data_IF_947964493114
#
_entry.id   IF_947964493114
#
_cell.length_a   1.000
_cell.length_b   1.000
_cell.length_c   1.000
_cell.angle_alpha   90.00
_cell.angle_beta   90.00
_cell.angle_gamma   90.00
#
_symmetry.space_group_name_H-M   'P 1'
#
loop_
_entity.id
_entity.type
_entity.pdbx_description
1 polymer ?
#
# COMPACT_ATOMS: atom_id res chain seq x y z
N UNK A 1 0.70 -14.64 -7.82
CA UNK A 1 -0.36 -14.82 -7.34
C UNK A 1 -1.83 -14.06 -7.83
N UNK A 2 -2.25 -14.31 -8.95
CA UNK A 2 -3.40 -13.72 -9.34
C UNK A 2 -4.63 -14.25 -8.63
N UNK A 3 -4.80 -13.05 -7.39
CA UNK A 3 -6.24 -13.10 -6.65
C UNK A 3 -6.93 -13.79 -7.40
N UNK A 4 -7.19 -14.70 -6.61
CA UNK A 4 -8.86 -15.61 -6.84
C UNK A 4 -9.62 -14.59 -6.55
N UNK A 5 -10.21 -13.33 -7.53
CA UNK A 5 -11.29 -12.89 -6.85
C UNK A 5 -12.70 -13.73 -6.84
N UNK A 6 -12.53 -14.41 -5.35
CA UNK A 6 -13.74 -15.04 -5.19
C UNK A 6 -15.10 -14.28 -5.04
N UNK A 7 -15.26 -13.84 -6.24
CA UNK A 7 -16.63 -12.92 -6.21
C UNK A 7 -16.83 -11.63 -5.25
N UNK A 8 -16.02 -11.04 -5.33
CA UNK A 8 -15.67 -10.51 -3.90
C UNK A 8 -14.99 -9.05 -4.96
N UNK A 9 -16.17 -8.06 -4.48
CA UNK A 9 -16.21 -6.44 -4.84
C UNK A 9 -14.91 -6.02 -3.94
N UNK A 10 -13.99 -5.40 -5.10
CA UNK A 10 -12.68 -5.34 -4.72
C UNK A 10 -12.68 -3.40 -4.19
N UNK A 11 -12.21 -2.83 -3.66
CA UNK A 11 -11.94 -2.11 -2.63
C UNK A 11 -10.70 -1.13 -2.78
N UNK A 12 -11.14 -0.12 -3.17
CA UNK A 12 -9.70 1.29 -3.11
C UNK A 12 -8.48 1.29 -2.09
N UNK A 13 -7.28 0.92 -1.70
CA UNK A 13 -7.09 1.06 -1.13
C UNK A 13 -5.43 1.60 -1.20
N UNK A 14 -5.02 2.91 -0.68
CA UNK A 14 -3.87 3.71 -0.79
C UNK A 14 -3.32 3.61 0.51
N UNK A 15 -1.96 2.66 0.56
CA UNK A 15 -1.15 2.50 1.14
C UNK A 15 0.19 3.05 1.11
N UNK A 16 0.78 3.70 2.34
CA UNK A 16 1.66 4.19 2.19
C UNK A 16 2.72 4.08 3.10
N UNK A 17 3.94 3.27 2.70
CA UNK A 17 5.11 2.73 3.51
C UNK A 17 6.51 3.36 3.00
N UNK A 18 7.90 3.10 4.03
CA UNK A 18 9.20 3.08 3.97
C UNK A 18 9.73 2.47 4.83
N UNK A 19 11.09 2.00 4.68
CA UNK A 19 12.12 2.04 5.18
C UNK A 19 12.50 2.30 6.65
N UNK A 20 12.39 1.56 7.21
CA UNK A 20 12.70 2.13 8.89
C UNK A 20 14.19 3.36 8.91
N UNK A 21 14.45 4.09 9.65
CA UNK A 21 15.47 5.90 9.56
C UNK A 21 16.36 4.39 10.44
N UNK A 22 17.78 4.69 9.54
CA UNK A 22 18.74 4.15 10.26
C UNK A 22 19.69 5.63 9.89
N UNK A 23 20.98 4.85 11.33
CA UNK A 23 22.42 6.24 10.84
C UNK A 23 22.53 6.24 9.43
N UNK A 24 23.05 5.82 8.45
CA UNK A 24 23.07 5.71 7.39
C UNK A 24 22.34 6.38 6.72
N UNK A 25 20.62 6.51 6.48
CA UNK A 25 19.84 6.89 5.75
C UNK A 25 18.75 7.44 7.09
N UNK A 26 18.80 8.67 7.40
CA UNK A 26 18.18 8.91 8.64
C UNK A 26 16.31 9.48 7.74
N UNK A 27 16.38 9.58 6.86
CA UNK A 27 15.65 9.93 5.80
C UNK A 27 14.92 9.29 4.64
N UNK A 28 14.29 8.14 4.73
CA UNK A 28 14.23 7.26 3.65
C UNK A 28 13.24 7.66 2.93
N UNK A 29 12.77 7.33 1.72
CA UNK A 29 11.95 7.49 0.81
C UNK A 29 10.69 6.71 1.02
N UNK A 30 9.49 7.77 1.06
CA UNK A 30 8.13 7.34 0.95
C UNK A 30 7.43 6.76 -0.33
N UNK A 31 6.92 5.47 -0.50
CA UNK A 31 6.14 4.92 -1.37
C UNK A 31 4.99 4.56 -0.80
N UNK A 32 4.33 5.11 -2.44
CA UNK A 32 2.92 5.05 -1.91
C UNK A 32 2.23 4.07 -3.31
N UNK A 33 1.32 3.46 -2.43
CA UNK A 33 0.79 2.26 -3.70
C UNK A 33 -0.98 2.44 -3.90
N UNK A 34 -1.53 2.37 -4.85
CA UNK A 34 -2.82 2.14 -5.18
C UNK A 34 -2.95 0.83 -5.16
N UNK A 35 -3.85 0.02 -4.52
CA UNK A 35 -4.14 -1.39 -4.03
C UNK A 35 -5.24 -1.43 -4.29
N UNK A 36 -6.14 -2.46 -4.93
CA UNK A 36 -7.06 -3.14 -4.84
C UNK A 36 -7.14 -4.31 -3.99
N UNK A 37 -7.94 -3.95 -3.09
CA UNK A 37 -7.88 -5.65 -2.25
C UNK A 37 -9.27 -5.67 -1.70
N UNK A 38 -9.90 -7.31 -1.17
CA UNK A 38 -10.87 -7.25 -0.45
C UNK A 38 -10.88 -6.39 0.92
N UNK A 39 -9.78 -6.48 1.66
CA UNK A 39 -9.70 -5.74 2.94
C UNK A 39 -8.20 -5.12 2.97
N UNK A 40 -8.00 -4.13 4.02
CA UNK A 40 -6.97 -3.85 4.39
C UNK A 40 -5.96 -4.97 4.84
N UNK A 41 -5.98 -5.60 5.46
CA UNK A 41 -4.80 -6.68 5.66
C UNK A 41 -4.25 -7.03 4.59
N UNK A 42 -5.13 -7.70 3.22
CA UNK A 42 -4.57 -7.83 2.23
C UNK A 42 -4.00 -7.03 1.07
N UNK A 43 -4.56 -5.47 1.40
CA UNK A 43 -3.89 -4.36 1.52
C UNK A 43 -2.45 -4.65 1.73
N UNK A 44 -2.43 -4.59 2.84
CA UNK A 44 -0.92 -4.58 3.55
C UNK A 44 -0.11 -5.29 2.79
N UNK A 45 -0.73 -6.83 2.94
CA UNK A 45 0.30 -7.81 2.40
C UNK A 45 0.73 -7.54 0.91
N UNK A 46 -0.37 -7.15 0.12
CA UNK A 46 0.03 -6.80 -1.36
C UNK A 46 0.94 -5.90 -1.39
N UNK A 47 1.46 -4.79 -0.76
CA UNK A 47 1.92 -3.14 -0.77
C UNK A 47 3.38 -3.87 -0.61
N UNK A 48 3.64 -4.77 1.17
CA UNK A 48 4.88 -5.58 0.70
C UNK A 48 5.68 -6.53 -0.21
N UNK A 49 4.21 -7.42 -0.99
CA UNK A 49 4.90 -8.06 -2.14
C UNK A 49 4.87 -7.47 -2.91
N UNK A 50 4.98 -6.38 -3.30
CA UNK A 50 5.75 -5.31 -4.76
C UNK A 50 6.14 -4.38 -4.22
N UNK A 51 6.65 -3.99 -3.05
CA UNK A 51 8.08 -3.31 -2.49
C UNK A 51 8.95 -4.29 -2.33
N UNK A 52 8.45 -5.33 -2.04
CA UNK A 52 10.09 -6.40 -1.81
C UNK A 52 10.38 -6.50 -3.02
N UNK A 53 9.71 -6.56 -4.25
CA UNK A 53 10.40 -6.79 -5.39
C UNK A 53 11.04 -5.67 -6.39
N UNK A 54 10.14 -4.24 -5.83
CA UNK A 54 10.44 -3.06 -6.73
C UNK A 54 11.51 -2.73 -6.35
N UNK A 55 11.41 -2.62 -4.63
CA UNK A 55 12.39 -1.47 -4.05
C UNK A 55 13.27 -1.89 -2.93
N UNK A 56 13.40 -3.20 -3.01
CA UNK A 56 14.15 -4.75 -1.87
C UNK A 56 13.97 -4.38 -0.30
N UNK A 57 12.26 -3.60 0.00
CA UNK A 57 12.10 -3.56 1.27
C UNK A 57 11.17 -4.47 1.25
N UNK A 58 11.60 -5.14 2.86
CA UNK A 58 10.88 -6.05 3.53
C UNK A 58 10.06 -5.90 4.94
N UNK A 59 9.19 -6.28 5.16
CA UNK A 59 8.14 -5.83 6.19
C UNK A 59 9.03 -5.96 7.38
N UNK A 60 9.91 -6.60 7.58
CA UNK A 60 11.27 -6.78 8.92
C UNK A 60 11.66 -5.72 8.75
N UNK A 61 11.92 -5.04 8.03
CA UNK A 61 12.66 -3.75 8.18
C UNK A 61 12.17 -2.37 7.41
N UNK A 62 10.65 -2.24 7.12
CA UNK A 62 9.76 -1.25 6.87
C UNK A 62 8.74 -1.05 7.68
N UNK A 63 8.15 0.13 7.51
CA UNK A 63 6.53 0.51 8.09
C UNK A 63 6.28 0.95 6.90
N UNK A 64 4.91 0.66 7.46
CA UNK A 64 3.14 1.32 6.87
C UNK A 64 3.07 2.73 7.42
N UNK A 65 2.95 3.40 6.80
CA UNK A 65 2.76 4.87 7.49
C UNK A 65 1.35 4.75 7.35
N UNK A 66 0.69 4.97 6.02
CA UNK A 66 -0.68 5.14 6.25
C UNK A 66 -1.04 3.83 5.41
N UNK A 67 -2.72 3.29 5.57
CA UNK A 67 -3.59 2.84 4.80
C UNK A 67 -5.19 3.35 4.88
N UNK A 68 -5.61 3.78 4.00
CA UNK A 68 -6.47 4.62 4.04
C UNK A 68 -7.24 3.75 3.00
N UNK A 69 -8.77 3.52 3.09
CA UNK A 69 -9.45 3.13 1.68
C UNK A 69 -10.42 4.18 0.85
N UNK A 70 -10.00 4.23 -0.53
CA UNK A 70 -10.57 5.19 -0.78
C UNK A 70 -12.29 4.86 -1.77
N UNK A 71 -12.62 5.54 -0.83
CA UNK A 71 -14.06 5.73 -1.53
C UNK A 71 -14.22 6.28 -2.63
N UNK A 72 -14.59 6.09 -3.99
CA UNK A 72 -15.15 6.33 -5.21
C UNK A 72 -16.32 7.70 -4.76
N UNK A 73 -17.19 7.50 -3.88
CA UNK A 73 -17.98 8.58 -3.63
C UNK A 73 -17.06 10.15 -3.79
N UNK A 74 -15.88 10.58 -3.31
CA UNK A 74 -15.11 11.55 -3.23
C UNK A 74 -14.32 12.14 -4.28
N UNK A 75 -14.13 10.82 -5.39
CA UNK A 75 -13.25 11.19 -6.40
C UNK A 75 -13.85 12.34 -7.77
N UNK A 76 -15.60 12.72 -7.41
CA UNK A 76 -15.48 13.61 -8.23
C UNK A 76 -15.49 15.20 -7.50
N UNK A 77 -15.19 15.54 -6.45
CA UNK A 77 -14.95 16.48 -5.54
C UNK A 77 -13.77 17.09 -5.60
N UNK A 78 -12.82 16.48 -5.93
CA UNK A 78 -11.02 16.81 -6.17
C UNK A 78 -10.77 17.54 -7.75
N UNK A 79 -12.34 16.97 -8.34
CA UNK A 79 -12.07 17.32 -10.19
C UNK A 79 -13.19 18.84 -10.33
N UNK A 80 -13.62 19.61 -9.27
CA UNK A 80 -14.77 20.27 -9.74
C UNK A 80 -13.68 21.68 -9.00
#
# INVERSE_FOLDING_TARGET
>A
MPTKAKGAQLREFVVIGRKLPSDKDPNPPMYKMQIFATNHVIAKSRFWYFTSMLRRVKKANGEIVSCEEVSHSYMFLSLV
#
